data_IF_286388167233
#
_entry.id   IF_286388167233
#
_cell.length_a   1.000
_cell.length_b   1.000
_cell.length_c   1.000
_cell.angle_alpha   90.00
_cell.angle_beta   90.00
_cell.angle_gamma   90.00
#
_symmetry.space_group_name_H-M   'P 1'
#
loop_
_entity.id
_entity.type
_entity.pdbx_description
1 polymer ?
#
# COMPACT_ATOMS: atom_id res chain seq x y z
N UNK A 1 10.74 35.92 -7.15
CA UNK A 1 10.49 35.46 -6.29
C UNK A 1 10.29 34.01 -6.13
N UNK A 2 10.99 33.35 -6.00
CA UNK A 2 11.20 31.79 -6.26
C UNK A 2 10.09 31.46 -5.79
N UNK A 3 9.02 30.15 -6.64
CA UNK A 3 7.77 29.41 -6.54
C UNK A 3 8.10 28.91 -5.07
N UNK A 4 9.36 27.82 -5.39
CA UNK A 4 9.49 26.93 -4.07
C UNK A 4 9.59 27.50 -2.90
N UNK A 5 9.55 29.05 -2.82
CA UNK A 5 10.35 29.27 -1.09
C UNK A 5 8.92 30.41 -0.82
N UNK A 6 7.79 29.68 -1.48
CA UNK A 6 6.28 30.74 -1.06
C UNK A 6 5.83 29.68 -0.05
N UNK A 7 5.35 30.16 1.33
CA UNK A 7 4.69 29.22 2.30
C UNK A 7 3.28 28.59 1.73
N UNK A 8 2.44 29.17 0.45
CA UNK A 8 1.82 28.60 0.45
C UNK A 8 1.78 27.47 0.02
N UNK A 9 2.55 27.87 -1.47
CA UNK A 9 3.13 26.56 -2.35
C UNK A 9 3.31 25.50 -1.17
N UNK A 10 4.00 25.67 -0.21
CA UNK A 10 4.99 24.43 0.87
C UNK A 10 3.70 24.15 1.27
N UNK A 11 2.98 24.83 2.06
CA UNK A 11 1.04 24.28 2.55
C UNK A 11 0.36 23.66 1.64
N UNK A 12 0.63 23.89 0.87
CA UNK A 12 -0.47 23.42 -0.48
C UNK A 12 0.15 22.02 -0.76
N UNK A 13 1.67 21.94 -0.98
CA UNK A 13 2.24 20.67 -1.81
C UNK A 13 2.21 19.87 -0.80
N UNK A 14 2.51 20.27 0.87
CA UNK A 14 2.52 19.36 1.46
C UNK A 14 0.82 18.60 2.29
N UNK A 15 0.34 19.48 1.87
CA UNK A 15 -0.93 18.62 1.77
C UNK A 15 -1.37 17.73 0.97
N UNK A 16 -0.83 18.94 -0.14
CA UNK A 16 -1.45 17.22 -1.93
C UNK A 16 -0.85 15.68 -1.07
N UNK A 17 0.35 15.86 -0.69
CA UNK A 17 1.36 14.64 -0.53
C UNK A 17 0.72 13.61 0.58
N UNK A 18 0.36 14.63 1.61
CA UNK A 18 -0.78 13.72 2.66
C UNK A 18 -1.76 12.99 2.76
N UNK A 19 -2.72 13.64 1.77
CA UNK A 19 -3.54 13.46 1.24
C UNK A 19 -3.69 12.02 0.10
N UNK A 20 -2.56 12.26 -0.64
CA UNK A 20 -2.09 11.25 -1.38
C UNK A 20 -1.48 9.84 -0.86
N UNK A 21 -0.83 9.94 -0.09
CA UNK A 21 -0.80 8.66 1.10
C UNK A 21 -1.77 8.58 1.73
N UNK A 22 -2.95 8.97 2.29
CA UNK A 22 -3.89 8.79 2.65
C UNK A 22 -5.36 7.56 1.81
N UNK A 23 -5.34 8.43 0.68
CA UNK A 23 -5.74 8.01 -0.43
C UNK A 23 -5.39 6.37 -0.91
N UNK A 24 -3.75 6.22 -0.66
CA UNK A 24 -3.14 4.80 -0.82
C UNK A 24 -3.63 3.87 0.49
N UNK A 25 -3.90 4.49 1.48
CA UNK A 25 -3.87 3.41 3.03
C UNK A 25 -5.68 3.45 2.44
N UNK A 26 -6.37 4.67 2.22
CA UNK A 26 -7.85 4.10 1.83
C UNK A 26 -8.23 2.95 0.94
N UNK A 27 -7.45 3.02 -0.12
CA UNK A 27 -7.32 1.96 -1.46
C UNK A 27 -6.67 0.18 -0.51
N UNK A 28 -5.90 0.59 0.32
CA UNK A 28 -5.18 -0.53 0.60
C UNK A 28 -6.51 -1.62 1.81
N UNK A 29 -7.37 -0.18 2.69
CA UNK A 29 -8.34 -0.69 3.17
C UNK A 29 -9.67 -1.32 2.34
N UNK A 30 -9.80 -0.75 1.30
CA UNK A 30 -10.54 -0.87 0.45
C UNK A 30 -10.56 -2.38 -0.31
N UNK A 31 -9.61 -3.07 -0.74
CA UNK A 31 -8.83 -3.96 -0.94
C UNK A 31 -9.04 -5.49 0.61
N UNK A 32 -8.91 -4.95 2.05
CA UNK A 32 -9.05 -5.46 3.13
C UNK A 32 -10.48 -5.72 3.05
N UNK A 33 -11.32 -4.62 3.05
CA UNK A 33 -12.98 -4.68 3.47
C UNK A 33 -13.68 -5.20 2.48
N UNK A 34 -13.22 -5.49 1.00
CA UNK A 34 -14.47 -5.40 -0.25
C UNK A 34 -13.80 -6.65 -1.18
N UNK A 35 -12.58 -6.13 -1.61
CA UNK A 35 -11.97 -7.08 -2.71
C UNK A 35 -12.01 -8.89 -2.43
N UNK A 36 -11.02 -8.93 -1.15
CA UNK A 36 -10.81 -10.30 -0.25
C UNK A 36 -12.11 -10.74 -0.13
N UNK A 37 -12.65 -9.97 0.65
CA UNK A 37 -14.33 -11.24 1.04
C UNK A 37 -15.28 -11.21 0.12
N UNK A 38 -15.11 -10.72 -1.13
CA UNK A 38 -16.09 -10.72 -2.26
C UNK A 38 -15.47 -12.31 -2.93
N UNK A 39 -14.16 -12.44 -3.11
CA UNK A 39 -13.14 -13.20 -3.76
C UNK A 39 -13.68 -14.47 -3.10
N UNK A 40 -13.16 -14.61 -1.36
CA UNK A 40 -13.99 -15.85 -0.87
C UNK A 40 -15.47 -16.01 -0.60
N UNK A 41 -16.44 -15.16 -1.03
CA UNK A 41 -17.49 -15.32 -0.70
C UNK A 41 -18.20 -16.15 -1.97
N UNK A 42 -17.16 -15.73 -2.99
CA UNK A 42 -17.84 -16.58 -4.09
C UNK A 42 -18.04 -18.12 -4.00
N UNK A 43 -19.33 -18.52 -3.37
CA UNK A 43 -19.88 -20.36 -3.04
C UNK A 43 -19.75 -21.32 -3.66
N UNK A 44 -19.86 -19.96 -5.36
CA UNK A 44 -19.79 -21.11 -6.57
C UNK A 44 -18.61 -21.06 -7.21
N UNK A 45 -17.50 -20.35 -6.46
CA UNK A 45 -16.32 -20.34 -7.91
C UNK A 45 -15.50 -21.45 -7.77
N UNK A 46 -14.71 -22.29 -8.18
CA UNK A 46 -13.55 -23.06 -8.17
C UNK A 46 -12.21 -22.11 -7.54
N UNK A 47 -11.30 -22.41 -6.94
CA UNK A 47 -10.43 -21.99 -6.57
C UNK A 47 -9.51 -21.80 -7.37
N UNK A 48 -9.24 -22.30 -8.63
CA UNK A 48 -9.00 -21.64 -9.97
C UNK A 48 -9.75 -20.45 -10.17
N UNK A 49 -10.57 -19.85 -10.15
CA UNK A 49 -11.53 -18.52 -10.05
C UNK A 49 -11.05 -17.62 -9.42
N UNK A 50 -10.86 -17.77 -7.85
CA UNK A 50 -10.76 -17.01 -6.53
C UNK A 50 -8.83 -16.40 -6.73
N UNK A 51 -8.09 -17.73 -7.45
CA UNK A 51 -6.65 -17.43 -7.59
C UNK A 51 -6.63 -16.62 -8.56
N UNK A 52 -7.63 -16.63 -10.07
CA UNK A 52 -7.20 -15.56 -10.87
C UNK A 52 -7.47 -14.50 -10.50
N UNK A 53 -9.25 -14.02 -9.63
CA UNK A 53 -9.14 -13.01 -9.73
C UNK A 53 -8.37 -11.87 -8.46
N UNK A 54 -7.52 -12.74 -7.46
CA UNK A 54 -7.08 -12.52 -6.56
C UNK A 54 -5.37 -11.91 -7.48
N UNK A 55 -4.77 -13.02 -8.63
CA UNK A 55 -3.85 -12.59 -9.45
C UNK A 55 -4.18 -11.46 -10.03
N UNK A 56 -5.48 -10.92 -10.56
CA UNK A 56 -5.77 -9.66 -11.09
C UNK A 56 -5.33 -8.46 -10.15
N UNK A 57 -6.27 -8.76 -8.93
CA UNK A 57 -6.38 -7.80 -8.27
C UNK A 57 -4.73 -7.51 -7.68
N UNK A 58 -3.91 -8.58 -7.36
CA UNK A 58 -2.16 -7.70 -6.65
C UNK A 58 -1.85 -7.30 -8.12
N UNK A 59 -1.86 -7.50 -9.35
CA UNK A 59 -1.37 -6.84 -10.51
C UNK A 59 -1.96 -5.31 -11.10
N UNK A 60 -2.74 -5.38 -10.85
CA UNK A 60 -3.90 -3.93 -10.97
C UNK A 60 -3.05 -3.21 -9.35
N UNK A 61 -3.04 -4.14 -8.35
CA UNK A 61 -2.66 -2.96 -7.31
C UNK A 61 -0.72 -2.68 -7.27
N UNK A 62 -0.60 -3.83 -8.04
CA UNK A 62 1.40 -3.61 -8.69
C UNK A 62 1.43 -2.17 -9.25
N UNK A 63 0.57 -2.65 -10.57
CA UNK A 63 0.75 -1.63 -11.77
C UNK A 63 0.41 -0.20 -11.05
N UNK A 64 -0.60 -0.25 -10.49
CA UNK A 64 -0.90 1.73 -10.26
C UNK A 64 -0.52 2.09 -8.78
N UNK A 65 -1.27 1.45 -7.67
CA UNK A 65 -0.24 1.48 -6.42
C UNK A 65 0.95 1.97 -5.82
N UNK A 66 2.22 0.71 -6.60
CA UNK A 66 3.27 0.94 -6.42
C UNK A 66 4.20 1.76 -6.96
N UNK A 67 3.74 2.27 -8.06
CA UNK A 67 3.98 3.42 -9.01
C UNK A 67 3.80 4.79 -8.29
N UNK A 68 2.81 4.81 -8.06
CA UNK A 68 2.19 5.89 -7.76
C UNK A 68 3.03 6.12 -5.93
N UNK A 69 3.03 4.84 -4.99
CA UNK A 69 3.99 4.94 -3.59
C UNK A 69 5.35 5.57 -4.08
N UNK A 70 6.26 5.06 -5.18
CA UNK A 70 7.80 5.02 -5.65
C UNK A 70 7.46 7.03 -5.82
N UNK A 71 6.86 6.97 -6.32
CA UNK A 71 6.60 8.91 -7.01
C UNK A 71 6.28 9.93 -5.79
N UNK A 72 5.36 9.16 -4.69
CA UNK A 72 4.90 10.21 -3.36
C UNK A 72 6.51 9.86 -2.60
N UNK A 73 7.18 8.99 -2.44
CA UNK A 73 8.20 8.86 -1.84
C UNK A 73 9.34 10.32 -1.93
N UNK A 74 9.21 10.31 -3.38
CA UNK A 74 10.37 11.36 -3.78
C UNK A 74 9.74 12.78 -3.81
N UNK A 75 8.51 12.60 -3.86
CA UNK A 75 7.79 14.06 -3.61
C UNK A 75 7.56 14.22 -2.40
N UNK A 76 7.86 13.73 -0.95
CA UNK A 76 7.69 13.96 0.16
C UNK A 76 9.28 14.07 0.46
N UNK A 77 10.24 13.63 0.42
CA UNK A 77 11.78 13.57 0.03
C UNK A 77 11.98 15.09 -0.65
N UNK A 78 11.46 15.78 -1.47
CA UNK A 78 11.56 16.57 -1.75
C UNK A 78 10.93 17.82 -1.11
N UNK A 79 9.64 17.65 -0.35
CA UNK A 79 9.33 18.57 0.63
C UNK A 79 10.00 18.32 1.99
N UNK A 80 10.71 17.08 2.09
CA UNK A 80 11.29 17.73 3.40
C UNK A 80 12.66 18.19 3.16
N UNK A 81 13.45 18.23 2.00
CA UNK A 81 14.24 19.09 1.52
C UNK A 81 13.80 20.88 1.83
N UNK A 82 12.91 20.86 0.76
CA UNK A 82 12.09 22.11 0.39
C UNK A 82 12.04 22.70 1.99
N UNK A 83 11.32 21.98 2.81
CA UNK A 83 11.07 23.07 3.91
C UNK A 83 12.40 22.96 5.04
N UNK A 84 12.89 21.59 5.20
CA UNK A 84 14.12 22.26 5.92
C UNK A 84 15.05 23.40 5.05
N UNK A 85 15.32 24.11 4.13
CA UNK A 85 16.27 24.68 3.55
C UNK A 85 15.32 25.79 3.64
N UNK A 86 14.05 26.35 4.30
CA UNK A 86 12.93 27.22 3.89
C UNK A 86 14.10 28.25 4.58
N UNK A 87 13.89 29.77 4.49
CA UNK A 87 14.34 30.62 5.25
C UNK A 87 13.53 31.21 6.79
N UNK A 88 12.04 30.79 6.32
CA UNK A 88 11.34 30.96 7.41
C UNK A 88 11.18 29.66 8.66
N UNK A 89 12.14 30.15 10.03
CA UNK A 89 12.33 29.12 11.00
C UNK A 89 10.63 28.21 11.34
N UNK A 90 10.27 29.00 11.38
CA UNK A 90 8.45 28.29 11.64
C UNK A 90 8.57 27.23 10.74
N UNK A 91 8.60 27.31 9.24
CA UNK A 91 8.39 26.53 8.14
C UNK A 91 9.40 25.44 8.50
N UNK A 92 10.70 26.06 8.52
CA UNK A 92 12.04 24.89 8.63
C UNK A 92 11.72 24.11 9.88
N UNK A 93 11.04 24.19 10.99
CA UNK A 93 11.04 23.66 11.90
C UNK A 93 10.10 22.03 11.87
N UNK A 94 9.35 22.06 11.07
CA UNK A 94 8.57 21.14 10.28
C UNK A 94 8.88 20.30 9.41
N UNK A 95 10.25 20.03 8.71
CA UNK A 95 10.68 19.20 8.28
C UNK A 95 10.73 17.61 8.67
N UNK A 96 11.46 17.65 10.11
CA UNK A 96 11.08 16.86 11.11
C UNK A 96 9.74 15.76 10.75
N UNK A 97 8.58 16.50 10.59
CA UNK A 97 7.39 15.50 10.58
C UNK A 97 7.37 14.90 9.23
N UNK A 98 7.75 15.67 7.91
CA UNK A 98 7.85 15.43 7.40
C UNK A 98 9.03 13.74 6.81
N UNK A 99 9.97 14.16 7.41
CA UNK A 99 11.38 13.30 7.10
C UNK A 99 10.72 11.87 7.83
N UNK A 100 10.05 11.63 9.21
CA UNK A 100 9.47 10.67 10.22
C UNK A 100 8.42 10.54 9.57
N UNK A 101 7.43 10.79 8.70
CA UNK A 101 6.84 10.31 7.73
C UNK A 101 6.74 9.61 6.39
N UNK A 102 8.27 10.28 5.90
CA UNK A 102 8.86 9.55 4.79
C UNK A 102 9.37 8.51 5.30
N UNK A 103 10.03 8.66 6.44
CA UNK A 103 10.80 6.79 6.97
C UNK A 103 9.19 6.03 7.12
N UNK A 104 8.55 6.45 7.76
CA UNK A 104 7.17 5.70 8.28
C UNK A 104 7.14 4.89 7.17
N UNK A 105 6.28 5.43 5.94
CA UNK A 105 5.71 4.77 4.86
C UNK A 105 6.87 4.32 4.20
N UNK A 106 8.70 4.31 4.23
CA UNK A 106 9.63 3.36 3.61
C UNK A 106 9.30 2.06 4.13
N UNK A 107 9.02 2.12 5.65
CA UNK A 107 8.58 0.87 5.89
C UNK A 107 7.65 -0.04 5.43
N UNK A 108 6.78 0.42 4.94
CA UNK A 108 5.81 -0.42 3.90
C UNK A 108 6.58 -1.95 2.94
N UNK A 109 7.85 -0.72 2.12
CA UNK A 109 8.82 -1.72 1.11
C UNK A 109 9.28 -2.99 1.96
N UNK A 110 9.86 -2.69 3.12
CA UNK A 110 10.87 -4.31 3.86
C UNK A 110 9.40 -5.28 3.86
N UNK A 111 8.57 -4.17 4.97
CA UNK A 111 7.27 -5.20 5.27
C UNK A 111 6.28 -6.23 4.42
N UNK A 112 6.53 -5.57 2.54
CA UNK A 112 6.20 -6.20 2.00
C UNK A 112 7.09 -7.51 1.31
N UNK A 113 7.90 -7.40 1.27
CA UNK A 113 8.98 -8.26 1.08
C UNK A 113 8.89 -9.36 1.95
N UNK A 114 8.67 -9.08 3.19
CA UNK A 114 8.70 -10.66 4.34
C UNK A 114 7.97 -11.16 4.45
N UNK A 115 6.15 -10.20 4.61
CA UNK A 115 5.11 -10.79 4.93
C UNK A 115 4.01 -11.02 4.08
N UNK A 116 4.24 -10.13 2.95
CA UNK A 116 3.28 -10.17 2.41
C UNK A 116 3.59 -10.81 0.77
N UNK A 117 4.58 -10.57 0.09
CA UNK A 117 5.23 -10.88 -1.42
C UNK A 117 5.24 -13.00 -1.29
N UNK A 118 5.71 -13.05 -0.23
CA UNK A 118 5.82 -14.48 0.03
C UNK A 118 4.40 -15.91 0.33
N UNK A 119 3.26 -14.74 0.74
CA UNK A 119 2.04 -15.20 0.44
C UNK A 119 1.49 -14.90 -1.15
N UNK A 120 1.90 -14.32 -1.63
CA UNK A 120 1.41 -13.84 -3.13
C UNK A 120 2.16 -14.64 -4.02
N UNK A 121 3.46 -15.40 -3.61
CA UNK A 121 4.36 -15.97 -4.72
C UNK A 121 3.37 -17.20 -4.67
N UNK A 122 3.47 -17.77 -3.31
CA UNK A 122 2.75 -18.92 -3.08
C UNK A 122 1.12 -19.05 -3.46
N UNK A 123 0.59 -18.33 -3.59
CA UNK A 123 -0.91 -18.00 -4.41
C UNK A 123 -0.89 -18.27 -5.76
N UNK A 124 0.10 -17.20 -6.38
CA UNK A 124 0.23 -17.72 -7.94
C UNK A 124 1.20 -18.97 -8.19
N UNK A 125 1.46 -19.52 -7.62
CA UNK A 125 2.13 -20.87 -7.71
C UNK A 125 0.99 -22.04 -7.66
N UNK A 126 0.08 -21.60 -6.78
CA UNK A 126 -1.21 -22.54 -6.87
C UNK A 126 -1.86 -22.23 -8.28
N UNK A 127 -2.21 -21.35 -8.39
CA UNK A 127 -2.57 -20.70 -9.86
C UNK A 127 -2.20 -21.63 -10.96
N UNK A 128 -1.01 -21.53 -11.07
CA UNK A 128 -0.55 -22.42 -12.41
C UNK A 128 -0.36 -23.99 -12.06
N UNK A 129 -0.08 -24.31 -10.63
CA UNK A 129 -0.43 -25.92 -10.85
C UNK A 129 -1.75 -26.57 -11.16
N UNK A 130 -2.93 -25.29 -10.61
CA UNK A 130 -3.98 -26.02 -10.82
C UNK A 130 -4.56 -25.56 -12.37
N UNK A 131 -4.01 -24.64 -13.04
CA UNK A 131 -4.01 -24.40 -14.42
C UNK A 131 -3.05 -25.64 -15.58
N UNK A 132 -2.34 -26.51 -14.99
CA UNK A 132 -2.00 -27.89 -15.21
C UNK A 132 -2.06 -28.87 -14.79
N UNK A 133 -3.08 -28.92 -14.71
CA UNK A 133 -3.36 -30.62 -13.74
C UNK A 133 -4.44 -30.97 -14.33
N UNK A 134 -5.05 -32.10 -14.90
CA UNK A 134 -6.37 -32.45 -15.22
C UNK A 134 -6.94 -33.20 -14.27
N UNK A 135 -6.48 -33.12 -13.18
CA UNK A 135 -7.07 -34.21 -11.67
C UNK A 135 -8.57 -33.25 -11.63
N UNK A 136 -9.63 -33.88 -11.60
CA UNK A 136 -10.86 -33.54 -11.30
C UNK A 136 -10.86 -32.58 -9.81
N UNK A 137 -10.17 -33.89 -9.03
CA UNK A 137 -10.34 -33.20 -7.22
C UNK A 137 -9.36 -32.29 -7.14
N UNK A 138 -8.32 -32.28 -7.97
CA UNK A 138 -7.30 -30.70 -7.80
C UNK A 138 -8.25 -29.09 -6.75
N UNK A 139 -9.36 -28.87 -7.47
CA UNK A 139 -9.46 -27.91 -6.84
C UNK A 139 -9.91 -27.97 -5.68
N UNK A 140 -10.66 -29.04 -5.32
CA UNK A 140 -11.13 -29.85 -4.01
C UNK A 140 -9.95 -29.86 -2.83
N UNK A 141 -8.70 -30.53 -3.44
CA UNK A 141 -7.68 -30.60 -2.60
C UNK A 141 -6.86 -29.23 -1.98
N UNK A 142 -7.16 -28.85 -3.41
CA UNK A 142 -6.52 -26.87 -3.47
C UNK A 142 -7.16 -25.98 -2.38
N UNK A 143 -8.94 -25.94 -2.05
CA UNK A 143 -9.69 -24.86 -1.55
C UNK A 143 -9.13 -24.59 -0.24
N UNK A 144 -9.06 -25.63 0.71
CA UNK A 144 -8.74 -25.27 2.60
C UNK A 144 -7.69 -24.79 2.91
N UNK A 145 -6.26 -24.91 1.51
CA UNK A 145 -5.11 -24.20 1.44
C UNK A 145 -5.35 -22.97 1.18
N UNK A 146 -5.64 -22.60 -0.28
CA UNK A 146 -5.94 -21.05 -0.90
C UNK A 146 -6.82 -20.07 0.11
N UNK A 147 -7.86 -21.03 1.09
CA UNK A 147 -8.69 -19.83 2.30
C UNK A 147 -8.15 -19.44 3.21
N UNK A 148 -7.20 -20.53 3.60
CA UNK A 148 -6.05 -20.37 4.44
C UNK A 148 -4.80 -19.32 4.06
N UNK A 149 -4.26 -18.97 2.89
CA UNK A 149 -3.72 -17.98 2.63
C UNK A 149 -4.44 -17.05 2.30
N UNK A 150 -5.07 -16.86 1.73
CA UNK A 150 -6.28 -15.78 2.18
C UNK A 150 -6.03 -15.23 3.15
N UNK A 151 -6.82 -15.77 4.56
CA UNK A 151 -6.94 -15.77 5.68
C UNK A 151 -5.29 -14.76 5.96
N UNK A 152 -4.29 -15.32 5.98
CA UNK A 152 -2.94 -14.95 6.01
C UNK A 152 -2.68 -13.61 5.39
N UNK A 153 -2.94 -13.68 4.30
CA UNK A 153 -2.93 -12.45 3.64
C UNK A 153 -3.85 -11.54 4.08
N UNK A 154 -4.62 -11.28 4.13
CA UNK A 154 -5.39 -10.33 4.91
C UNK A 154 -4.66 -10.16 6.10
N UNK A 155 -4.56 -10.66 7.00
CA UNK A 155 -4.01 -10.38 8.22
C UNK A 155 -2.30 -9.69 7.61
N UNK A 156 -1.59 -10.00 7.00
CA UNK A 156 -0.56 -9.33 6.88
C UNK A 156 -0.41 -8.09 6.00
N UNK A 157 -1.73 -7.97 4.95
CA UNK A 157 -2.04 -6.69 4.39
C UNK A 157 -2.35 -5.85 5.39
N UNK A 158 -2.78 -5.69 6.96
CA UNK A 158 -3.36 -5.08 7.73
C UNK A 158 -1.62 -4.24 7.58
N UNK A 159 -1.11 -4.67 7.95
CA UNK A 159 0.56 -3.72 7.83
C UNK A 159 0.57 -2.54 7.10
N UNK A 160 -0.21 -2.64 5.35
CA UNK A 160 0.31 -2.25 4.71
C UNK A 160 -1.39 -0.88 4.39
N UNK A 161 -2.11 -0.95 6.07
CA UNK A 161 -2.94 0.09 6.21
C UNK A 161 -1.80 0.38 7.20
N UNK A 162 -1.89 -0.09 8.48
CA UNK A 162 -1.83 1.23 9.56
C UNK A 162 -0.48 1.43 9.34
N UNK A 163 0.89 1.28 8.37
CA UNK A 163 1.99 1.88 8.06
C UNK A 163 1.66 3.11 7.54
N UNK A 164 0.86 3.49 6.13
CA UNK A 164 0.65 4.36 5.74
C UNK A 164 -0.20 5.75 6.50
N UNK A 165 -1.16 4.75 7.40
CA UNK A 165 -2.21 5.94 8.34
C UNK A 165 -1.14 6.50 9.32
N UNK A 166 0.18 5.43 10.25
CA UNK A 166 0.93 6.43 10.87
C UNK A 166 1.65 7.41 9.98
N UNK A 167 1.74 7.40 8.73
CA UNK A 167 2.89 8.41 8.16
C UNK A 167 1.70 9.33 8.42
N UNK A 168 0.35 8.96 7.65
CA UNK A 168 -0.16 10.31 7.24
C UNK A 168 -0.59 11.07 8.83
N UNK A 169 -1.03 10.73 9.95
CA UNK A 169 -0.75 10.93 11.33
C UNK A 169 0.71 12.22 11.48
N UNK A 170 1.61 11.76 11.35
CA UNK A 170 3.02 12.43 11.21
C UNK A 170 2.92 13.17 10.56
N UNK A 171 2.60 12.93 9.24
CA UNK A 171 2.96 14.32 8.30
C UNK A 171 1.50 15.18 8.57
N UNK A 172 0.14 15.35 9.08
CA UNK A 172 -0.44 16.18 9.41
C UNK A 172 0.16 17.01 10.77
N UNK A 173 0.43 16.17 11.51
CA UNK A 173 0.99 16.83 12.71
C UNK A 173 2.25 18.19 12.46
N UNK A 174 3.17 17.89 10.96
CA UNK A 174 3.66 18.61 10.70
C UNK A 174 3.02 20.23 9.78
N UNK A 175 1.76 19.78 9.26
CA UNK A 175 0.67 20.62 8.45
C UNK A 175 0.37 21.50 9.42
N UNK A 176 0.14 21.15 10.80
CA UNK A 176 -0.85 21.68 11.51
C UNK A 176 -0.35 22.59 12.79
N UNK A 177 1.26 21.60 12.89
CA UNK A 177 1.83 22.57 14.42
C UNK A 177 3.30 23.02 13.48
#
# INVERSE_FOLDING_TARGET
>A
MDILSNPTFIKAFAALNIVWIAVVAGCAISMYIFSIPVIEKGQDFSSAVMLRQFHDLINRGTKYLQGGSRIQAILLIILVYLTYTHPDPEISGRWKYFAAATFIGAQVAWYEVVFVFPTNDRLIEMESQLKRTDDADADRRARAEVLRLFDKWRFWHVGRIVIPFAAVAVGMAGLLW
#
